data_IF_574250392504
#
_entry.id   IF_574250392504
#
_cell.length_a   1.000
_cell.length_b   1.000
_cell.length_c   1.000
_cell.angle_alpha   90.00
_cell.angle_beta   90.00
_cell.angle_gamma   90.00
#
_symmetry.space_group_name_H-M   'P 1'
#
loop_
_entity.id
_entity.type
_entity.pdbx_description
1 polymer ?
#
# COMPACT_ATOMS: atom_id res chain seq x y z
N UNK A 1 -11.03 6.82 -8.42
CA UNK A 1 -10.03 5.48 -8.75
C UNK A 1 -11.04 4.53 -9.12
N UNK A 2 -10.95 3.40 -9.03
CA UNK A 2 -11.60 2.42 -10.11
C UNK A 2 -13.05 1.69 -8.71
N UNK A 3 -14.01 1.63 -9.07
CA UNK A 3 -15.29 1.22 -8.69
C UNK A 3 -15.12 -0.16 -8.00
N UNK A 4 -13.94 -1.11 -8.64
CA UNK A 4 -13.76 -2.39 -8.09
C UNK A 4 -12.80 -2.36 -6.58
N UNK A 5 -11.69 -1.28 -6.08
CA UNK A 5 -10.76 -1.20 -5.56
C UNK A 5 -12.35 -0.08 -4.11
N UNK A 6 -12.98 0.21 -4.40
CA UNK A 6 -14.03 0.91 -3.85
C UNK A 6 -14.97 -0.20 -2.70
N UNK A 7 -15.43 -1.02 -3.71
CA UNK A 7 -16.36 -1.91 -3.22
C UNK A 7 -15.52 -3.26 -2.30
N UNK A 8 -14.25 -3.17 -2.77
CA UNK A 8 -13.31 -4.25 -2.12
C UNK A 8 -13.22 -3.73 -0.37
N UNK A 9 -13.01 -2.34 -0.36
CA UNK A 9 -12.49 -1.71 0.64
C UNK A 9 -13.84 -1.59 1.83
N UNK A 10 -15.44 -1.37 1.06
CA UNK A 10 -16.32 -1.55 1.63
C UNK A 10 -16.21 -3.41 1.63
N UNK A 11 -15.85 -4.19 1.26
CA UNK A 11 -16.16 -5.71 1.84
C UNK A 11 -15.23 -5.47 2.89
N UNK A 12 -14.30 -5.00 2.97
CA UNK A 12 -13.36 -5.41 4.68
C UNK A 12 -13.80 -4.53 5.60
N UNK A 13 -14.36 -3.34 5.36
CA UNK A 13 -15.14 -2.75 6.82
C UNK A 13 -16.23 -3.35 7.03
N UNK A 14 -17.05 -3.94 6.57
CA UNK A 14 -18.09 -5.47 6.41
C UNK A 14 -17.49 -6.18 6.84
N UNK A 15 -16.11 -6.98 6.72
CA UNK A 15 -16.07 -7.90 7.41
C UNK A 15 -15.50 -7.50 8.72
N UNK A 16 -14.59 -6.69 9.04
CA UNK A 16 -14.12 -5.91 10.28
C UNK A 16 -15.93 -5.59 11.30
N UNK A 17 -16.31 -5.09 10.99
CA UNK A 17 -17.26 -5.07 11.63
C UNK A 17 -18.10 -6.20 12.37
N UNK A 18 -18.42 -7.42 11.30
CA UNK A 18 -18.97 -8.39 11.72
C UNK A 18 -18.12 -9.11 12.57
N UNK A 19 -16.72 -8.77 13.36
CA UNK A 19 -15.78 -8.99 14.07
C UNK A 19 -15.44 -8.35 15.27
N UNK A 20 -16.25 -6.89 15.28
CA UNK A 20 -16.84 -6.37 16.63
C UNK A 20 -15.64 -4.92 16.57
N UNK A 21 -14.77 -5.10 15.13
CA UNK A 21 -14.18 -3.96 14.99
C UNK A 21 -14.78 -2.96 14.03
N UNK A 22 -14.55 -1.45 14.49
CA UNK A 22 -15.42 -0.53 13.12
C UNK A 22 -13.82 -0.14 12.76
N UNK A 23 -13.81 -0.16 11.21
CA UNK A 23 -12.64 0.16 10.45
C UNK A 23 -13.22 1.23 9.64
N UNK A 24 -12.29 2.10 9.47
CA UNK A 24 -12.75 3.05 7.81
C UNK A 24 -12.39 1.85 7.15
N UNK A 25 -13.23 2.03 5.55
CA UNK A 25 -12.92 1.55 4.32
C UNK A 25 -12.12 1.47 3.67
N UNK A 26 -10.80 0.71 3.44
CA UNK A 26 -9.76 1.23 2.89
C UNK A 26 -9.68 1.40 1.76
N UNK A 27 -9.23 2.71 1.21
CA UNK A 27 -8.74 3.51 -0.44
C UNK A 27 -7.13 3.22 -0.42
N UNK A 28 -7.24 3.32 -1.78
CA UNK A 28 -6.14 3.09 -2.31
C UNK A 28 -6.13 4.15 -3.37
N UNK A 29 -5.21 5.37 -2.92
CA UNK A 29 -4.24 6.52 -3.54
C UNK A 29 -3.83 6.68 -5.05
N UNK A 30 -4.14 7.38 -5.63
CA UNK A 30 -3.36 7.18 -7.31
C UNK A 30 -2.34 6.40 -7.40
N UNK A 31 -1.35 8.14 -6.99
CA UNK A 31 -0.16 7.81 -6.54
C UNK A 31 0.67 6.74 -6.40
N UNK A 32 -0.01 6.59 -4.92
CA UNK A 32 0.52 5.46 -4.16
C UNK A 32 -0.07 3.89 -4.91
N UNK A 33 -0.57 3.38 -5.74
CA UNK A 33 -1.22 2.29 -6.54
C UNK A 33 -0.23 2.51 -7.57
N UNK A 34 0.55 3.61 -8.44
CA UNK A 34 1.36 3.44 -9.12
C UNK A 34 2.87 3.26 -8.49
N UNK A 35 3.56 3.51 -7.32
CA UNK A 35 4.53 3.43 -6.58
C UNK A 35 4.33 1.87 -5.99
N UNK A 36 2.96 1.24 -5.92
CA UNK A 36 3.17 -0.24 -5.60
C UNK A 36 3.18 -1.06 -6.65
N UNK A 37 2.75 -0.78 -7.73
CA UNK A 37 3.22 -1.35 -9.23
C UNK A 37 4.48 -1.71 -9.32
N UNK A 38 5.48 -0.59 -9.56
CA UNK A 38 6.79 -0.09 -9.62
C UNK A 38 7.47 -0.94 -8.27
N UNK A 39 6.79 -0.75 -7.48
CA UNK A 39 7.53 -2.04 -5.91
C UNK A 39 7.95 -3.40 -6.51
N UNK A 40 6.23 -3.79 -6.89
CA UNK A 40 6.41 -5.06 -7.36
C UNK A 40 6.89 -5.41 -8.60
N UNK A 41 7.16 -4.63 -9.79
CA UNK A 41 8.42 -5.01 -10.57
C UNK A 41 9.80 -4.62 -9.99
N UNK A 42 10.35 -4.00 -9.26
CA UNK A 42 11.76 -3.90 -9.00
C UNK A 42 11.53 -5.48 -7.83
N UNK A 43 10.87 -5.74 -7.03
CA UNK A 43 11.01 -6.94 -6.41
C UNK A 43 11.06 -8.16 -6.75
N UNK A 44 9.85 -8.27 -8.15
CA UNK A 44 10.23 -9.17 -8.70
C UNK A 44 11.26 -9.68 -9.64
N UNK A 45 12.27 -8.44 -10.29
CA UNK A 45 13.36 -8.53 -10.86
C UNK A 45 14.57 -8.57 -9.73
N UNK A 46 14.54 -8.21 -8.89
CA UNK A 46 15.88 -8.17 -7.56
C UNK A 46 15.92 -10.03 -7.23
N UNK A 47 14.48 -10.08 -6.95
CA UNK A 47 14.56 -11.58 -6.23
C UNK A 47 13.60 -12.40 -6.57
N UNK A 48 12.75 -13.01 -6.07
CA UNK A 48 12.10 -14.38 -6.68
C UNK A 48 10.77 -13.52 -6.91
N UNK A 49 9.88 -13.75 -7.73
CA UNK A 49 8.53 -13.14 -8.65
C UNK A 49 7.33 -12.64 -7.86
N UNK A 50 7.67 -14.27 -6.74
CA UNK A 50 6.37 -14.29 -5.59
C UNK A 50 6.70 -13.62 -4.77
N UNK A 51 7.56 -12.58 -4.25
CA UNK A 51 8.21 -11.75 -3.45
C UNK A 51 7.27 -10.26 -3.52
N UNK A 52 6.80 -9.91 -4.53
CA UNK A 52 6.17 -9.00 -5.03
C UNK A 52 4.90 -8.87 -4.51
N UNK A 53 4.03 -9.47 -4.49
CA UNK A 53 2.78 -9.33 -3.60
C UNK A 53 3.17 -9.47 -1.92
N UNK A 54 4.15 -9.64 -1.23
CA UNK A 54 4.61 -9.75 -0.10
C UNK A 54 5.56 -8.15 0.28
N UNK A 55 5.82 -7.75 -1.22
CA UNK A 55 6.79 -6.18 -1.10
C UNK A 55 5.62 -4.92 -0.91
N UNK A 56 4.55 -5.58 -1.65
CA UNK A 56 3.36 -4.28 -1.80
C UNK A 56 2.69 -4.87 -0.54
N UNK A 57 2.41 -6.07 0.12
CA UNK A 57 1.65 -6.06 1.70
C UNK A 57 2.06 -5.45 2.54
N UNK A 58 3.95 -5.25 2.68
CA UNK A 58 5.15 -4.43 3.57
C UNK A 58 4.84 -3.00 3.70
N UNK A 59 4.72 -2.48 2.07
CA UNK A 59 4.60 -1.12 1.81
C UNK A 59 3.52 -0.43 2.10
N UNK A 60 2.19 -0.98 2.19
CA UNK A 60 0.58 -0.75 2.56
C UNK A 60 0.92 -0.72 4.14
N UNK A 61 1.77 -1.63 4.82
CA UNK A 61 1.89 -2.07 6.54
C UNK A 61 2.72 -0.52 6.78
N UNK A 62 3.44 -0.68 5.84
CA UNK A 62 4.29 1.05 6.05
C UNK A 62 3.80 2.01 6.09
N UNK A 63 3.32 2.34 5.11
CA UNK A 63 2.40 3.70 4.89
C UNK A 63 0.99 3.69 5.92
N UNK A 64 0.69 2.76 6.62
CA UNK A 64 -0.51 3.08 7.50
C UNK A 64 0.71 3.39 8.68
N UNK A 65 1.54 2.52 9.41
CA UNK A 65 2.33 3.09 10.22
C UNK A 65 3.41 4.50 10.39
N UNK A 66 3.18 5.14 8.97
CA UNK A 66 3.62 6.63 8.50
C UNK A 66 2.28 7.46 9.16
N UNK A 67 1.44 7.44 8.09
CA UNK A 67 0.32 7.78 8.99
C UNK A 67 -0.44 8.00 10.21
N UNK A 68 0.25 6.65 10.57
CA UNK A 68 -0.50 6.83 12.35
C UNK A 68 0.77 7.76 13.19
N UNK A 69 2.11 7.89 13.06
CA UNK A 69 3.35 8.41 13.29
C UNK A 69 3.43 9.64 13.18
N UNK A 70 2.63 10.26 11.71
CA UNK A 70 2.99 11.50 11.44
C UNK A 70 1.21 12.48 10.81
N UNK A 71 0.55 12.18 11.50
CA UNK A 71 -1.24 12.73 10.87
C UNK A 71 -1.29 13.53 9.63
N UNK A 72 -0.56 14.32 9.12
CA UNK A 72 -0.33 15.28 8.42
C UNK A 72 0.10 14.64 7.42
N UNK A 73 0.74 13.59 7.16
CA UNK A 73 1.10 12.96 6.16
C UNK A 73 0.19 12.72 4.84
N UNK A 74 0.53 13.19 3.76
CA UNK A 74 -0.10 13.65 2.45
C UNK A 74 -0.41 12.41 1.32
N UNK A 75 -1.01 11.93 0.79
CA UNK A 75 -0.96 11.01 -0.45
C UNK A 75 0.44 11.09 -0.85
N UNK A 76 1.10 12.18 -1.22
CA UNK A 76 2.38 12.52 -1.86
C UNK A 76 3.85 12.05 -1.19
N UNK A 77 3.48 12.33 0.31
CA UNK A 77 4.10 11.83 0.87
C UNK A 77 4.61 10.43 1.02
N UNK A 78 3.50 9.47 1.42
CA UNK A 78 2.99 8.24 1.22
C UNK A 78 3.82 7.15 0.04
N UNK A 79 3.44 8.25 -1.30
CA UNK A 79 4.27 7.68 -2.32
C UNK A 79 5.82 8.01 -2.54
N UNK A 80 6.40 8.99 -2.42
CA UNK A 80 7.88 9.42 -2.24
C UNK A 80 8.28 8.56 -1.29
N UNK A 81 7.61 8.41 -0.02
CA UNK A 81 8.34 7.09 0.61
C UNK A 81 8.57 5.98 0.35
N UNK A 82 7.66 5.09 -0.55
CA UNK A 82 7.34 3.74 -1.20
C UNK A 82 8.39 4.08 -2.10
N UNK A 83 8.38 5.29 -3.21
CA UNK A 83 9.44 5.54 -4.35
C UNK A 83 11.09 5.31 -3.94
N UNK A 84 11.20 5.79 -2.51
CA UNK A 84 12.67 5.84 -1.70
C UNK A 84 13.07 4.52 -1.32
N UNK A 85 12.31 3.47 -1.24
CA UNK A 85 12.31 2.11 -0.27
C UNK A 85 12.69 1.21 -1.90
N UNK A 86 11.84 2.12 -2.87
CA UNK A 86 11.60 0.72 -4.27
C UNK A 86 13.14 1.16 -4.80
N UNK A 87 13.64 2.43 -5.03
CA UNK A 87 15.12 2.97 -5.54
C UNK A 87 16.14 2.17 -4.76
N UNK A 88 15.87 2.36 -3.48
CA UNK A 88 16.91 1.46 -2.96
C UNK A 88 16.98 -0.17 -3.18
N UNK A 89 16.10 -0.46 -3.01
CA UNK A 89 16.02 -2.15 -3.58
C UNK A 89 16.73 -2.49 -4.93
N UNK A 90 16.42 -1.45 -5.98
CA UNK A 90 17.07 -1.34 -7.64
C UNK A 90 18.14 -0.94 -7.55
N UNK A 91 18.90 -0.89 -6.58
CA UNK A 91 20.23 -0.37 -6.50
C UNK A 91 21.03 -1.36 -5.31
N UNK A 92 20.48 -2.33 -4.95
CA UNK A 92 21.12 -3.60 -4.45
C UNK A 92 21.29 -4.60 -4.63
#
# INVERSE_FOLDING_TARGET
MNAFFADLGKRWSVAARARGADIEPPTLDAGVAEELLELARAAAHVQERRFAPLACYMAGAAAERLRAAQPATTEGDVAAFIAEVRRALEHA
#
